data_IF_115874790673
#
_entry.id   IF_115874790673
#
_cell.length_a   1.000
_cell.length_b   1.000
_cell.length_c   1.000
_cell.angle_alpha   90.00
_cell.angle_beta   90.00
_cell.angle_gamma   90.00
#
_symmetry.space_group_name_H-M   'P 1'
#
loop_
_entity.id
_entity.type
_entity.pdbx_description
1 polymer ?
#
# COMPACT_ATOMS: atom_id res chain seq x y z
N UNK A 1 -51.50 18.22 -50.02
CA UNK A 1 -50.43 19.17 -50.34
C UNK A 1 -49.26 18.92 -49.41
N UNK A 2 -48.30 18.64 -49.88
CA UNK A 2 -47.46 18.09 -51.61
C UNK A 2 -46.97 16.93 -51.00
N UNK A 3 -46.81 16.72 -52.12
CA UNK A 3 -46.42 15.37 -52.77
C UNK A 3 -44.65 15.64 -52.74
N UNK A 4 -43.46 14.49 -52.99
CA UNK A 4 -42.67 13.96 -53.91
C UNK A 4 -41.99 13.27 -53.70
N UNK A 5 -42.57 12.07 -54.96
CA UNK A 5 -41.50 11.19 -55.42
C UNK A 5 -40.53 10.08 -54.53
N UNK A 6 -40.35 8.81 -54.97
CA UNK A 6 -39.88 7.78 -55.27
C UNK A 6 -38.87 7.85 -56.67
N UNK A 7 -37.38 7.39 -56.45
CA UNK A 7 -36.85 6.51 -57.36
C UNK A 7 -36.08 5.39 -56.61
N UNK A 8 -36.23 4.49 -57.85
CA UNK A 8 -35.84 3.17 -57.70
C UNK A 8 -34.03 3.15 -58.51
N UNK A 9 -33.08 2.56 -58.20
CA UNK A 9 -32.01 1.95 -58.88
C UNK A 9 -31.71 1.04 -58.72
N UNK A 10 -31.78 -0.22 -59.64
CA UNK A 10 -31.45 -1.42 -59.57
C UNK A 10 -30.15 -2.18 -59.89
N UNK A 11 -29.40 -3.15 -58.68
CA UNK A 11 -28.11 -3.97 -58.97
C UNK A 11 -28.70 -5.28 -58.37
N UNK A 12 -28.62 -6.21 -59.74
CA UNK A 12 -28.38 -7.54 -59.47
C UNK A 12 -26.56 -7.93 -59.12
N UNK A 13 -26.86 -8.80 -58.40
CA UNK A 13 -25.56 -9.52 -58.26
C UNK A 13 -25.49 -11.15 -57.91
N UNK A 14 -25.07 -12.00 -58.95
CA UNK A 14 -25.65 -13.45 -59.15
C UNK A 14 -25.02 -14.48 -57.86
N UNK A 15 -25.40 -15.57 -57.72
CA UNK A 15 -25.54 -16.20 -56.61
C UNK A 15 -24.43 -17.55 -57.80
N UNK A 16 -22.95 -17.86 -57.15
CA UNK A 16 -22.70 -19.19 -57.10
C UNK A 16 -22.12 -20.10 -56.02
N UNK A 17 -22.59 -21.16 -56.24
CA UNK A 17 -22.28 -22.26 -54.68
C UNK A 17 -21.54 -23.05 -54.98
N UNK A 18 -20.95 -23.26 -54.35
CA UNK A 18 -19.60 -24.63 -54.42
C UNK A 18 -19.73 -24.92 -53.58
N UNK A 19 -20.14 -26.12 -52.54
CA UNK A 19 -19.76 -26.64 -51.20
C UNK A 19 -18.56 -27.29 -50.96
N UNK A 20 -17.72 -27.35 -50.15
CA UNK A 20 -17.36 -28.75 -49.72
C UNK A 20 -16.71 -28.35 -48.18
N UNK A 21 -16.75 -29.54 -47.32
CA UNK A 21 -15.87 -29.91 -45.93
C UNK A 21 -16.34 -29.15 -44.49
N UNK A 22 -16.84 -30.26 -43.74
CA UNK A 22 -16.73 -30.04 -42.15
C UNK A 22 -15.30 -30.60 -41.88
N UNK A 23 -14.48 -29.69 -41.11
CA UNK A 23 -13.60 -30.32 -40.38
C UNK A 23 -13.35 -29.72 -38.98
N UNK A 24 -13.82 -30.41 -37.73
CA UNK A 24 -13.79 -30.45 -36.53
C UNK A 24 -12.13 -30.36 -35.90
N UNK A 25 -12.17 -29.15 -35.55
CA UNK A 25 -10.76 -29.03 -35.08
C UNK A 25 -11.09 -27.54 -33.68
N UNK A 26 -11.10 -28.22 -32.82
CA UNK A 26 -11.09 -27.95 -31.35
C UNK A 26 -9.49 -26.72 -31.47
N UNK A 27 -9.70 -25.78 -30.77
CA UNK A 27 -7.95 -25.32 -31.09
C UNK A 27 -8.33 -24.26 -29.10
N UNK A 28 -8.05 -25.09 -28.19
CA UNK A 28 -8.16 -24.38 -26.99
C UNK A 28 -7.07 -23.71 -26.87
N UNK A 29 -7.62 -22.10 -26.12
CA UNK A 29 -7.03 -20.93 -26.02
C UNK A 29 -6.02 -21.41 -24.60
N UNK A 30 -4.73 -21.84 -25.26
CA UNK A 30 -3.47 -22.04 -24.17
C UNK A 30 -3.06 -20.64 -23.80
N UNK A 31 -3.91 -20.62 -22.70
CA UNK A 31 -3.11 -19.20 -21.31
C UNK A 31 -1.89 -19.88 -20.98
N UNK A 32 -1.27 -18.77 -20.77
CA UNK A 32 0.17 -18.42 -20.80
C UNK A 32 0.66 -18.93 -19.00
N UNK A 33 0.56 -20.17 -18.66
CA UNK A 33 0.68 -20.21 -17.22
C UNK A 33 1.36 -18.62 -16.79
N UNK A 34 0.23 -18.32 -15.48
CA UNK A 34 1.32 -17.39 -14.72
C UNK A 34 2.43 -17.53 -14.65
N UNK A 35 3.61 -17.70 -14.20
CA UNK A 35 4.83 -17.57 -13.89
C UNK A 35 4.46 -17.35 -12.50
N UNK A 36 5.04 -18.33 -11.19
CA UNK A 36 5.05 -18.50 -10.17
C UNK A 36 6.27 -17.33 -9.87
N UNK A 37 5.66 -16.27 -9.16
CA UNK A 37 6.64 -14.99 -8.62
C UNK A 37 7.44 -15.41 -7.70
N UNK A 38 8.42 -16.38 -8.13
CA UNK A 38 9.79 -16.17 -7.37
C UNK A 38 10.50 -14.50 -6.62
N UNK A 39 10.04 -14.71 -5.46
CA UNK A 39 10.47 -13.28 -5.06
C UNK A 39 11.90 -12.70 -5.42
N UNK A 40 11.64 -11.32 -6.31
CA UNK A 40 12.91 -10.94 -6.65
C UNK A 40 13.92 -10.25 -5.61
N UNK A 41 15.21 -9.99 -6.28
CA UNK A 41 16.01 -9.21 -5.44
C UNK A 41 15.36 -7.77 -4.65
N UNK A 42 16.08 -7.43 -3.61
CA UNK A 42 15.38 -5.70 -3.32
C UNK A 42 15.22 -4.74 -4.21
N UNK A 43 14.29 -4.32 -4.54
CA UNK A 43 14.12 -3.12 -5.00
C UNK A 43 13.13 -3.53 -6.75
N UNK A 44 13.48 -4.79 -6.65
CA UNK A 44 12.74 -5.15 -7.62
C UNK A 44 10.77 -5.04 -7.74
N UNK A 45 10.55 -4.40 -8.56
CA UNK A 45 8.99 -3.96 -9.03
C UNK A 45 8.39 -5.36 -9.75
N UNK A 46 6.82 -5.38 -9.14
CA UNK A 46 6.10 -6.10 -9.87
C UNK A 46 4.60 -6.32 -9.77
N UNK A 47 4.19 -6.79 -10.64
CA UNK A 47 2.29 -6.59 -10.15
C UNK A 47 2.37 -8.36 -10.58
N UNK A 48 1.22 -8.62 -10.03
CA UNK A 48 0.96 -9.67 -10.05
C UNK A 48 -0.37 -10.20 -11.17
N UNK A 49 -1.35 -9.38 -11.51
CA UNK A 49 -2.16 -9.02 -12.21
C UNK A 49 -2.03 -7.95 -12.93
N UNK A 50 -2.84 -7.73 -14.24
CA UNK A 50 -2.88 -6.16 -14.92
C UNK A 50 -3.00 -4.77 -14.36
N UNK A 51 -4.37 -5.11 -13.39
CA UNK A 51 -5.32 -4.32 -12.54
C UNK A 51 -4.32 -4.10 -11.18
N UNK A 52 -3.04 -5.29 -10.61
CA UNK A 52 -3.23 -5.28 -9.42
C UNK A 52 -1.71 -4.21 -8.90
N UNK A 53 -1.93 -3.64 -7.80
CA UNK A 53 -0.70 -3.41 -7.18
C UNK A 53 0.26 -3.22 -7.70
N UNK A 54 1.29 -2.33 -7.67
CA UNK A 54 2.66 -2.07 -8.18
C UNK A 54 3.54 -2.11 -6.80
N UNK A 55 4.36 -3.67 -6.72
CA UNK A 55 4.64 -3.93 -5.39
C UNK A 55 5.78 -3.62 -5.87
N UNK A 56 6.89 -3.53 -4.37
CA UNK A 56 8.94 -3.21 -4.47
C UNK A 56 8.78 -4.25 -3.33
N UNK A 57 9.99 -5.08 -3.74
CA UNK A 57 10.65 -5.76 -2.94
C UNK A 57 11.31 -4.83 -1.83
N UNK A 58 11.60 -5.35 -0.35
CA UNK A 58 11.98 -4.49 0.46
C UNK A 58 12.91 -5.50 1.18
N UNK A 59 14.41 -5.12 1.28
CA UNK A 59 15.41 -6.06 1.73
C UNK A 59 14.71 -6.51 3.03
N UNK A 60 15.06 -7.35 4.18
CA UNK A 60 15.49 -7.97 4.77
C UNK A 60 16.69 -7.18 5.69
N UNK A 61 16.27 -6.23 7.00
CA UNK A 61 17.22 -5.57 7.32
C UNK A 61 16.87 -5.42 9.42
N UNK A 62 17.89 -4.76 10.17
CA UNK A 62 17.51 -3.92 11.40
C UNK A 62 17.28 -2.92 11.27
N UNK A 63 16.52 -2.24 12.25
CA UNK A 63 16.15 -0.44 12.53
C UNK A 63 15.87 -0.44 13.86
N UNK A 64 15.96 1.24 14.60
CA UNK A 64 15.30 1.31 15.12
C UNK A 64 14.41 2.12 15.34
N UNK A 65 13.08 1.70 15.65
CA UNK A 65 11.57 2.31 15.89
C UNK A 65 11.18 3.18 16.80
N UNK A 66 10.89 3.96 16.50
CA UNK A 66 9.90 5.33 17.02
C UNK A 66 11.35 6.59 17.36
N UNK A 67 10.95 7.00 17.93
CA UNK A 67 11.60 8.49 17.96
C UNK A 67 12.61 8.87 18.74
N UNK A 68 13.49 9.46 18.76
CA UNK A 68 14.22 10.38 19.65
C UNK A 68 14.39 11.00 21.01
N UNK A 69 14.87 11.49 22.13
CA UNK A 69 14.50 12.11 22.84
C UNK A 69 14.90 13.79 22.13
N UNK A 70 15.72 14.09 21.00
CA UNK A 70 16.43 14.98 20.30
C UNK A 70 14.97 15.22 19.11
N UNK A 71 14.42 13.96 18.90
CA UNK A 71 13.24 14.58 17.58
C UNK A 71 12.55 14.87 18.17
N UNK A 72 11.98 14.50 19.24
CA UNK A 72 10.04 14.97 20.11
C UNK A 72 10.56 16.17 20.90
N UNK A 73 11.67 16.78 21.19
CA UNK A 73 12.10 18.30 21.38
C UNK A 73 11.95 18.98 20.23
N UNK A 74 12.45 18.54 19.29
CA UNK A 74 12.20 19.03 18.05
C UNK A 74 10.75 19.26 17.58
N UNK A 75 9.73 18.63 17.26
CA UNK A 75 8.37 18.33 17.00
C UNK A 75 7.81 19.51 17.92
N UNK A 76 8.22 19.63 19.80
CA UNK A 76 7.32 20.69 20.25
C UNK A 76 7.62 21.75 19.39
N UNK A 77 8.82 22.17 19.26
CA UNK A 77 9.59 23.64 18.61
C UNK A 77 8.58 24.05 17.48
N UNK A 78 7.61 22.74 16.91
CA UNK A 78 6.68 23.16 15.71
C UNK A 78 5.63 22.83 15.88
N UNK A 79 4.83 22.72 17.87
CA UNK A 79 3.36 22.67 17.66
C UNK A 79 3.13 21.31 18.25
N UNK A 80 3.94 20.51 18.38
CA UNK A 80 3.42 19.22 18.87
C UNK A 80 3.58 19.75 20.45
N UNK A 81 2.80 18.67 20.95
CA UNK A 81 2.00 18.51 22.65
C UNK A 81 3.31 17.17 23.00
N UNK A 82 3.53 17.30 24.22
CA UNK A 82 4.24 15.73 25.01
C UNK A 82 3.41 14.84 24.56
N UNK A 83 2.33 14.94 24.92
CA UNK A 83 1.55 13.81 24.31
C UNK A 83 1.51 13.32 22.93
N UNK A 84 0.99 14.07 22.03
CA UNK A 84 1.32 14.19 20.47
C UNK A 84 2.51 13.31 19.97
N UNK A 85 3.29 12.96 21.09
CA UNK A 85 4.85 12.32 20.77
C UNK A 85 5.04 11.41 21.77
N UNK A 86 4.42 11.27 22.58
CA UNK A 86 4.45 10.44 23.67
C UNK A 86 4.81 8.48 23.61
N UNK A 87 3.69 8.26 22.55
CA UNK A 87 3.31 6.86 22.27
C UNK A 87 4.34 6.18 21.10
N UNK A 88 5.57 7.36 20.57
CA UNK A 88 6.86 7.24 19.77
C UNK A 88 7.90 6.32 19.74
N UNK A 89 7.44 5.96 21.74
CA UNK A 89 8.65 5.69 22.66
C UNK A 89 8.16 4.28 23.76
N UNK A 90 9.09 3.53 23.95
CA UNK A 90 10.48 3.72 24.34
C UNK A 90 10.98 3.21 22.25
N UNK A 91 12.29 3.86 21.68
CA UNK A 91 12.74 3.60 21.02
C UNK A 91 13.58 2.17 21.53
N UNK A 92 13.15 1.32 20.11
CA UNK A 92 13.75 -0.29 20.61
C UNK A 92 14.29 -0.73 18.91
N UNK A 93 14.64 -1.46 19.01
CA UNK A 93 15.44 -2.25 17.66
C UNK A 93 14.22 -3.58 17.24
N UNK A 94 14.20 -3.88 15.96
CA UNK A 94 12.92 -4.68 15.14
C UNK A 94 13.71 -4.92 13.87
N UNK A 95 13.80 -6.23 13.90
CA UNK A 95 14.46 -7.37 12.62
C UNK A 95 13.45 -8.01 12.07
N UNK A 96 13.53 -7.29 10.25
CA UNK A 96 12.48 -7.59 9.45
C UNK A 96 13.11 -8.65 8.51
N UNK A 97 12.50 -9.71 8.00
CA UNK A 97 12.37 -10.50 7.15
C UNK A 97 12.23 -9.58 5.66
N UNK A 98 12.73 -10.23 4.31
CA UNK A 98 12.68 -9.59 3.22
C UNK A 98 10.47 -9.42 2.93
N UNK A 99 10.07 -8.69 2.38
CA UNK A 99 8.86 -8.42 2.20
C UNK A 99 8.54 -7.73 0.90
N UNK A 100 7.30 -7.63 0.46
CA UNK A 100 7.12 -6.51 -0.83
C UNK A 100 5.96 -5.40 -0.14
N UNK A 101 6.09 -4.34 -0.42
CA UNK A 101 5.46 -3.19 -0.34
C UNK A 101 4.98 -2.61 -1.44
N UNK A 102 3.77 -1.97 -1.41
CA UNK A 102 2.55 -1.05 -2.31
C UNK A 102 3.62 -0.58 -2.79
N UNK A 103 4.20 -0.32 -3.73
CA UNK A 103 4.94 0.99 -4.26
C UNK A 103 4.27 3.00 -3.76
N UNK A 104 3.53 2.41 -4.01
CA UNK A 104 2.31 3.64 -4.20
C UNK A 104 0.96 3.05 -2.79
N UNK A 105 -0.06 4.22 -2.06
CA UNK A 105 -0.92 3.84 -1.95
C UNK A 105 -1.89 3.21 -2.61
N UNK A 106 -2.85 2.19 -2.38
CA UNK A 106 -4.01 2.10 -3.29
C UNK A 106 -4.71 2.52 -3.59
N UNK A 107 -4.54 3.01 -5.38
CA UNK A 107 -5.45 4.26 -6.38
C UNK A 107 -6.86 3.76 -5.58
N UNK A 108 -7.94 4.94 -6.16
CA UNK A 108 -8.70 5.20 -6.77
C UNK A 108 -9.22 4.18 -7.63
N UNK A 109 -8.70 3.74 -8.42
CA UNK A 109 -9.04 3.31 -9.65
C UNK A 109 -8.76 1.63 -9.41
N UNK A 110 -7.97 1.04 -8.50
CA UNK A 110 -8.11 -0.21 -8.39
C UNK A 110 -8.64 -0.73 -7.58
N UNK A 111 -8.88 0.32 -6.39
CA UNK A 111 -10.50 0.02 -5.62
C UNK A 111 -11.48 0.24 -6.16
N UNK A 112 -12.06 0.39 -7.06
CA UNK A 112 -13.08 0.81 -8.08
C UNK A 112 -13.14 -0.35 -8.63
N UNK A 113 -11.53 -1.18 -9.02
CA UNK A 113 -12.04 -3.03 -9.40
C UNK A 113 -12.54 -3.76 -8.59
N UNK A 114 -12.06 -3.76 -7.37
CA UNK A 114 -12.99 -4.61 -6.11
C UNK A 114 -14.12 -4.43 -6.18
N UNK A 115 -14.10 -2.79 -5.98
CA UNK A 115 -15.92 -2.76 -6.28
C UNK A 115 -16.87 -3.25 -6.79
N UNK A 116 -15.88 -2.75 -8.48
CA UNK A 116 -16.99 -3.98 -9.79
C UNK A 116 -17.25 -4.79 -9.31
N UNK A 117 -15.99 -5.62 -9.49
CA UNK A 117 -16.02 -7.45 -9.06
C UNK A 117 -16.85 -7.86 -8.19
N UNK A 118 -16.77 -7.41 -6.56
CA UNK A 118 -17.43 -7.70 -5.38
C UNK A 118 -19.00 -6.84 -5.35
N UNK A 119 -19.48 -6.28 -5.63
CA UNK A 119 -20.46 -4.82 -5.15
C UNK A 119 -19.98 -4.75 -3.85
N UNK A 120 -19.16 -4.97 -3.00
CA UNK A 120 -18.82 -4.18 -1.97
C UNK A 120 -19.17 -3.34 -1.80
N UNK A 121 -19.98 -2.76 -0.45
CA UNK A 121 -21.31 -1.67 0.13
C UNK A 121 -20.15 -0.99 1.32
N UNK A 122 -19.39 0.04 0.44
CA UNK A 122 -18.28 0.84 1.27
C UNK A 122 -18.96 1.83 2.54
N UNK A 123 -19.45 1.40 3.18
CA UNK A 123 -19.27 2.15 4.57
C UNK A 123 -20.99 3.06 4.63
N UNK A 124 -20.82 3.75 5.82
CA UNK A 124 -22.56 4.60 5.74
C UNK A 124 -22.13 6.44 5.74
N UNK A 125 -21.19 6.72 5.40
CA UNK A 125 -20.22 8.11 5.33
C UNK A 125 -19.01 8.16 5.23
N UNK A 126 -18.55 9.15 5.47
CA UNK A 126 -17.13 9.62 5.73
C UNK A 126 -16.65 11.09 6.62
N UNK A 127 -15.94 10.94 7.54
CA UNK A 127 -15.34 12.00 7.94
C UNK A 127 -14.83 13.22 7.04
N UNK A 128 -15.08 14.65 7.05
CA UNK A 128 -14.57 15.64 6.66
C UNK A 128 -14.18 16.40 8.29
N UNK A 129 -12.41 15.68 8.07
CA UNK A 129 -11.57 16.19 8.94
C UNK A 129 -11.26 18.09 8.38
N UNK A 130 -11.78 18.88 8.84
CA UNK A 130 -10.79 20.28 8.94
C UNK A 130 -10.89 20.89 10.17
N UNK A 131 -9.96 21.05 10.77
CA UNK A 131 -9.34 22.14 12.04
C UNK A 131 -10.27 23.16 12.03
N UNK A 132 -11.14 23.64 13.16
CA UNK A 132 -11.13 22.54 14.09
C UNK A 132 -12.46 21.69 14.17
N UNK A 133 -12.92 21.20 13.27
CA UNK A 133 -14.20 20.95 13.00
C UNK A 133 -13.58 19.48 12.56
N UNK A 134 -14.33 18.40 13.12
CA UNK A 134 -14.62 16.86 12.17
C UNK A 134 -16.15 16.88 12.09
N UNK A 135 -16.54 16.29 11.05
CA UNK A 135 -18.10 16.12 10.50
C UNK A 135 -17.95 15.03 9.71
N UNK A 136 -18.86 13.97 10.39
CA UNK A 136 -19.24 12.68 9.38
C UNK A 136 -20.17 12.97 8.50
N UNK A 137 -19.84 12.86 7.33
CA UNK A 137 -20.82 13.70 5.80
C UNK A 137 -21.18 12.07 5.86
N UNK A 138 -23.14 12.06 5.63
CA UNK A 138 -23.67 10.76 5.34
C UNK A 138 -23.56 10.93 3.80
N UNK A 139 -23.39 11.93 2.99
CA UNK A 139 -23.14 11.94 1.77
C UNK A 139 -21.28 11.53 1.21
N UNK A 140 -20.54 11.15 2.47
CA UNK A 140 -19.38 10.82 1.97
C UNK A 140 -19.01 10.04 1.82
N UNK A 141 -18.00 9.51 0.52
CA UNK A 141 -17.43 8.09 0.45
C UNK A 141 -16.77 8.18 -0.28
N UNK A 142 -15.80 6.83 -0.81
CA UNK A 142 -14.52 6.72 -1.88
C UNK A 142 -15.30 7.23 -2.75
N UNK A 143 -15.94 7.41 -3.43
CA UNK A 143 -16.80 8.08 -4.47
C UNK A 143 -16.76 9.94 -4.69
N UNK A 144 -16.71 10.37 -3.04
CA UNK A 144 -17.03 11.30 -3.08
C UNK A 144 -16.76 11.81 -1.63
N UNK A 145 -15.02 12.37 -1.77
CA UNK A 145 -14.70 12.32 -0.69
C UNK A 145 -14.68 13.79 -0.35
N UNK A 146 -15.15 14.61 -0.97
CA UNK A 146 -15.58 16.25 -1.08
C UNK A 146 -14.69 16.97 -1.76
N UNK A 147 -13.58 16.33 -2.76
CA UNK A 147 -12.72 17.27 -3.69
C UNK A 147 -12.93 16.33 -5.10
N UNK A 148 -12.07 16.73 -6.36
CA UNK A 148 -11.73 15.94 -7.31
C UNK A 148 -10.93 14.52 -7.11
N UNK A 149 -11.00 13.62 -7.36
CA UNK A 149 -10.10 12.63 -7.35
C UNK A 149 -9.96 12.16 -8.87
N UNK A 150 -8.81 11.19 -9.13
CA UNK A 150 -8.99 10.63 -10.17
C UNK A 150 -8.61 9.34 -10.03
N UNK A 151 -8.27 8.48 -10.96
CA UNK A 151 -8.24 7.27 -10.65
C UNK A 151 -6.84 6.53 -10.58
N UNK A 152 -5.82 7.74 -10.31
CA UNK A 152 -4.69 7.79 -9.96
C UNK A 152 -4.15 8.20 -8.60
N UNK A 153 -5.26 8.72 -7.69
CA UNK A 153 -5.07 9.59 -6.56
C UNK A 153 -5.45 8.15 -5.67
N UNK A 154 -4.68 8.24 -4.47
CA UNK A 154 -5.00 7.17 -3.67
C UNK A 154 -6.35 7.32 -3.03
N UNK A 155 -7.13 6.10 -3.08
CA UNK A 155 -8.40 5.75 -2.48
C UNK A 155 -8.56 6.52 -1.02
N UNK A 156 -9.55 7.34 -0.59
CA UNK A 156 -9.63 7.85 0.70
C UNK A 156 -11.40 7.50 0.83
N UNK A 157 -11.93 8.33 2.05
CA UNK A 157 -12.73 7.65 2.61
C UNK A 157 -13.07 6.00 2.96
N UNK A 158 -12.30 5.09 3.46
CA UNK A 158 -12.15 3.54 3.80
C UNK A 158 -11.60 3.77 4.78
N UNK A 159 -12.24 2.92 5.75
CA UNK A 159 -11.67 1.99 7.31
C UNK A 159 -11.07 0.95 6.80
N UNK A 160 -10.21 0.92 8.31
CA UNK A 160 -9.04 -0.42 8.39
C UNK A 160 -9.67 -2.11 7.83
N UNK A 161 -11.32 -1.90 7.94
CA UNK A 161 -12.22 -2.82 7.59
C UNK A 161 -12.41 -2.45 6.38
N UNK A 162 -12.40 -1.83 5.27
CA UNK A 162 -12.76 -1.75 3.92
C UNK A 162 -11.59 -1.93 3.44
N UNK A 163 -10.01 -1.71 4.11
CA UNK A 163 -9.11 -2.48 3.15
C UNK A 163 -8.60 -3.80 4.06
N UNK A 164 -8.92 -4.15 4.75
CA UNK A 164 -8.96 -5.92 4.88
C UNK A 164 -10.21 -6.45 4.04
N UNK A 165 -11.29 -6.23 3.50
CA UNK A 165 -12.17 -6.32 2.29
C UNK A 165 -11.91 -7.11 0.89
N UNK A 166 -10.93 -5.49 0.90
CA UNK A 166 -9.82 -5.11 -0.22
C UNK A 166 -8.87 -6.30 -0.48
N UNK A 167 -8.37 -6.52 0.78
CA UNK A 167 -6.90 -7.61 0.57
C UNK A 167 -7.67 -9.03 0.13
N UNK A 168 -8.80 -8.89 1.42
CA UNK A 168 -9.12 -10.37 1.03
C UNK A 168 -9.64 -11.09 -0.38
N UNK A 169 -10.65 -9.85 -1.26
CA UNK A 169 -11.18 -10.09 -2.35
C UNK A 169 -9.62 -10.60 -3.40
N UNK A 170 -8.47 -9.14 -2.77
CA UNK A 170 -7.47 -9.17 -3.93
C UNK A 170 -6.46 -11.00 -3.53
N UNK A 171 -6.35 -11.60 -2.09
CA UNK A 171 -5.94 -12.34 -2.14
C UNK A 171 -6.84 -13.44 -3.00
N UNK A 172 -8.23 -13.67 -2.91
CA UNK A 172 -9.05 -14.60 -3.40
C UNK A 172 -8.58 -14.63 -5.17
N UNK A 173 -8.79 -13.48 -5.40
CA UNK A 173 -8.80 -12.74 -7.17
C UNK A 173 -7.40 -13.95 -7.75
N UNK A 174 -6.27 -13.74 -6.68
CA UNK A 174 -4.92 -14.52 -7.03
C UNK A 174 -4.55 -16.20 -6.88
N UNK A 175 -5.80 -16.80 -5.87
CA UNK A 175 -5.78 -17.88 -6.09
C UNK A 175 -5.73 -19.09 -6.69
N UNK A 176 -4.49 -19.31 -6.85
CA UNK A 176 -4.42 -20.90 -7.60
C UNK A 176 -5.34 -21.75 -7.21
N UNK A 177 -5.64 -22.17 -8.85
CA UNK A 177 -7.13 -23.30 -8.26
C UNK A 177 -6.24 -24.41 -7.56
N UNK A 178 -6.97 -25.05 -6.95
CA UNK A 178 -6.32 -26.00 -5.34
C UNK A 178 -5.57 -25.17 -4.50
N UNK A 179 -5.35 -23.89 -4.55
CA UNK A 179 -4.98 -23.39 -2.86
C UNK A 179 -5.83 -23.64 -1.96
N UNK A 180 -5.37 -24.00 -1.08
CA UNK A 180 -5.75 -24.40 0.27
C UNK A 180 -5.94 -22.95 1.35
N UNK A 181 -4.99 -21.85 1.02
CA UNK A 181 -4.76 -20.67 1.88
C UNK A 181 -5.96 -19.94 1.76
N UNK A 182 -6.90 -19.88 2.56
CA UNK A 182 -7.60 -18.78 2.13
C UNK A 182 -7.41 -17.56 2.28
N UNK A 183 -5.91 -17.03 2.93
CA UNK A 183 -5.87 -15.69 3.32
C UNK A 183 -4.77 -15.14 2.40
N UNK A 184 -4.27 -15.96 1.18
CA UNK A 184 -3.11 -15.44 0.67
C UNK A 184 -1.95 -14.39 1.12
N UNK A 185 -1.07 -14.19 0.26
CA UNK A 185 0.07 -13.34 0.86
C UNK A 185 -0.18 -12.02 0.96
N UNK A 186 -1.06 -11.27 0.58
CA UNK A 186 -1.65 -9.70 0.39
C UNK A 186 -1.95 -9.64 1.94
N UNK A 187 -1.86 -8.55 2.45
CA UNK A 187 -1.98 -7.57 3.92
C UNK A 187 -1.68 -6.24 3.94
N UNK A 188 -2.29 -6.09 4.43
CA UNK A 188 -1.32 -4.53 6.10
C UNK A 188 -0.52 -4.84 5.76
N UNK A 189 0.47 -3.73 5.55
CA UNK A 189 1.66 -3.52 6.11
C UNK A 189 1.32 -3.55 7.67
N UNK A 190 2.70 -4.18 8.78
CA UNK A 190 2.77 -4.09 10.27
C UNK A 190 3.53 -2.51 10.00
N UNK A 191 3.21 -2.07 11.20
CA UNK A 191 3.24 -1.04 11.40
C UNK A 191 5.22 -0.65 11.18
N UNK A 192 5.85 -1.68 12.12
CA UNK A 192 7.19 -1.74 12.23
C UNK A 192 7.87 -1.95 10.54
N UNK A 193 7.05 -2.81 9.66
CA UNK A 193 7.27 -2.82 8.03
C UNK A 193 7.20 -1.59 7.82
N UNK A 194 6.27 -0.94 7.85
CA UNK A 194 5.66 1.08 7.36
C UNK A 194 6.74 1.40 7.67
N UNK A 195 7.28 1.93 8.73
CA UNK A 195 8.31 2.67 9.45
C UNK A 195 9.88 2.35 8.91
N UNK A 196 10.13 0.87 8.59
CA UNK A 196 11.24 0.82 8.11
C UNK A 196 11.32 0.88 6.25
N UNK A 197 10.33 0.76 5.95
CA UNK A 197 10.16 0.85 4.46
C UNK A 197 9.77 2.53 4.78
N UNK A 198 9.43 3.51 4.96
CA UNK A 198 9.41 5.16 5.37
C UNK A 198 11.06 5.60 5.30
N UNK A 199 11.35 5.06 6.93
CA UNK A 199 13.16 5.47 6.56
C UNK A 199 13.76 4.80 5.75
N UNK A 200 13.89 3.87 4.86
CA UNK A 200 14.74 3.40 3.91
C UNK A 200 16.23 3.43 3.95
N UNK A 201 15.97 2.74 5.49
CA UNK A 201 18.05 2.81 5.90
C UNK A 201 18.18 4.42 6.48
N UNK A 202 17.67 5.20 6.54
CA UNK A 202 17.80 6.34 7.32
C UNK A 202 17.55 6.12 8.70
N UNK A 203 18.24 6.75 9.58
CA UNK A 203 17.75 7.23 10.76
C UNK A 203 17.60 8.69 11.36
N UNK A 204 17.17 9.32 10.54
CA UNK A 204 16.81 10.34 10.49
C UNK A 204 15.26 10.40 10.89
N UNK A 205 15.08 12.01 11.19
CA UNK A 205 13.25 12.24 11.25
C UNK A 205 12.64 11.92 10.18
N UNK A 206 13.18 12.84 8.77
CA UNK A 206 12.47 12.40 7.75
C UNK A 206 13.59 11.68 6.96
N UNK A 207 12.49 10.93 5.83
CA UNK A 207 13.58 10.15 5.29
C UNK A 207 14.72 10.91 4.18
N UNK A 208 14.70 11.91 4.01
CA UNK A 208 15.62 13.35 3.20
C UNK A 208 16.17 13.51 4.36
N UNK A 209 16.26 13.98 5.79
CA UNK A 209 17.05 14.25 6.44
C UNK A 209 16.37 14.59 7.65
N UNK A 210 17.13 15.79 8.44
CA UNK A 210 16.48 16.24 9.56
C UNK A 210 16.12 17.77 9.44
N UNK A 211 15.74 18.03 7.91
CA UNK A 211 15.43 19.64 7.31
C UNK A 211 14.12 19.09 7.13
N UNK A 212 13.21 19.72 7.71
CA UNK A 212 11.67 19.68 7.36
C UNK A 212 11.04 20.66 5.63
N UNK A 213 12.19 22.15 5.80
CA UNK A 213 12.10 23.11 4.72
C UNK A 213 12.39 22.39 2.89
N UNK A 214 12.40 21.19 3.34
CA UNK A 214 12.37 20.21 1.97
C UNK A 214 11.12 19.57 1.91
N UNK A 215 10.39 19.68 2.49
CA UNK A 215 8.97 18.73 2.84
C UNK A 215 8.66 19.12 1.36
N UNK A 216 8.20 19.84 0.42
CA UNK A 216 7.93 20.06 -0.68
C UNK A 216 8.43 19.35 -1.59
N UNK A 217 9.51 18.97 -1.63
CA UNK A 217 9.70 17.95 -3.04
C UNK A 217 9.61 16.71 -2.67
N UNK A 218 9.50 16.07 -1.56
CA UNK A 218 9.14 14.93 -1.06
C UNK A 218 7.78 14.05 -0.75
N UNK A 219 6.42 15.46 -0.40
CA UNK A 219 5.21 14.96 0.43
C UNK A 219 4.13 16.00 -0.64
N UNK A 220 2.93 15.53 -0.37
CA UNK A 220 2.06 16.34 -0.18
C UNK A 220 1.23 16.74 1.16
N UNK A 221 1.26 18.08 1.57
CA UNK A 221 0.97 18.40 2.81
C UNK A 221 0.23 19.60 2.60
N UNK A 222 -0.08 20.37 3.96
CA UNK A 222 -0.82 21.52 4.11
C UNK A 222 -0.84 22.68 3.64
N UNK A 223 1.01 22.78 3.02
CA UNK A 223 1.21 24.08 2.40
C UNK A 223 1.17 24.22 0.90
N UNK A 224 1.20 22.67 0.10
CA UNK A 224 1.31 22.47 -1.10
C UNK A 224 0.71 21.68 -1.31
N UNK A 225 -0.36 20.72 -0.71
CA UNK A 225 -1.76 19.96 -1.54
C UNK A 225 -2.51 20.69 -2.16
N UNK A 226 -3.19 22.25 -1.40
CA UNK A 226 -4.49 22.90 -2.23
C UNK A 226 -5.50 22.33 -1.75
N UNK A 227 -5.28 21.34 -0.30
CA UNK A 227 -6.80 21.00 0.66
C UNK A 227 -7.24 19.93 0.34
N UNK A 228 -6.68 18.74 -1.28
CA UNK A 228 -6.69 17.67 -1.58
C UNK A 228 -5.53 16.47 -2.16
N UNK A 229 -5.97 15.37 -2.05
CA UNK A 229 -4.91 14.50 -2.47
C UNK A 229 -4.55 14.44 -3.92
N UNK A 230 -3.58 14.13 -4.13
CA UNK A 230 -2.73 14.28 -5.38
C UNK A 230 -2.42 12.44 -5.96
N UNK A 231 -2.55 12.46 -7.54
CA UNK A 231 -1.61 11.17 -7.82
C UNK A 231 -0.77 10.67 -7.49
N UNK A 232 -0.61 9.41 -7.07
CA UNK A 232 0.01 8.65 -6.24
C UNK A 232 1.51 8.69 -7.44
N UNK A 233 2.57 8.90 -6.85
CA UNK A 233 3.55 8.80 -7.46
C UNK A 233 4.38 10.55 -7.95
N UNK A 234 3.58 11.51 -7.53
CA UNK A 234 3.79 12.89 -8.10
C UNK A 234 5.32 13.58 -7.09
N UNK A 235 5.43 12.78 -6.49
CA UNK A 235 6.68 13.47 -5.43
C UNK A 235 8.31 12.23 -5.59
N UNK A 236 9.19 12.71 -5.18
CA UNK A 236 10.46 11.87 -5.59
C UNK A 236 10.08 10.55 -4.20
N UNK A 237 10.29 9.52 -4.50
CA UNK A 237 10.61 8.07 -4.24
C UNK A 237 11.46 8.36 -3.11
N UNK A 238 11.54 7.35 -1.85
CA UNK A 238 12.62 6.98 -0.55
C UNK A 238 13.55 6.19 -1.62
N UNK A 239 14.74 5.66 -0.75
CA UNK A 239 16.04 4.99 -1.55
C UNK A 239 15.18 3.14 -1.35
N UNK A 240 14.01 3.25 -0.87
CA UNK A 240 13.72 1.91 -1.74
C UNK A 240 12.88 1.42 -2.58
N UNK A 241 12.61 3.02 -3.10
CA UNK A 241 11.92 3.11 -4.36
C UNK A 241 10.15 3.17 -3.94
N UNK A 242 9.58 3.22 -2.78
CA UNK A 242 8.75 4.21 -2.49
C UNK A 242 8.21 5.13 -2.53
N UNK A 243 6.98 5.66 -2.88
CA UNK A 243 6.62 6.79 -3.21
C UNK A 243 5.84 7.25 -2.00
N UNK A 244 5.06 8.33 -1.90
CA UNK A 244 4.03 9.23 -0.74
C UNK A 244 4.01 8.21 0.58
N UNK A 245 5.15 7.62 1.02
CA UNK A 245 5.15 7.05 2.41
C UNK A 245 5.17 8.39 3.19
N UNK A 246 5.28 9.50 2.99
CA UNK A 246 4.89 10.63 3.79
C UNK A 246 3.84 11.69 3.07
N UNK A 247 2.90 12.08 3.94
CA UNK A 247 2.04 13.21 3.01
C UNK A 247 0.78 12.37 2.23
N UNK A 248 -0.04 13.10 1.42
CA UNK A 248 -1.04 12.27 0.46
C UNK A 248 -2.27 12.43 1.76
N UNK A 249 -2.18 10.56 1.94
CA UNK A 249 -3.18 10.13 3.32
C UNK A 249 -2.42 9.69 4.04
N UNK A 250 -3.29 9.47 5.17
CA UNK A 250 -2.71 8.49 6.36
C UNK A 250 -2.74 7.01 6.02
N UNK A 251 -2.04 6.59 6.45
CA UNK A 251 -2.26 4.99 5.80
C UNK A 251 -1.95 3.71 6.90
N UNK A 252 -3.30 2.96 6.55
CA UNK A 252 -3.62 1.93 7.91
C UNK A 252 -2.76 0.96 7.84
N UNK A 253 -2.84 0.65 9.18
CA UNK A 253 -1.45 -0.15 9.11
C UNK A 253 -2.50 -1.87 9.69
N UNK A 254 -1.89 -2.76 10.01
CA UNK A 254 -2.19 -4.59 10.49
C UNK A 254 -2.30 -4.39 12.24
N UNK A 255 -1.66 -3.35 12.72
CA UNK A 255 -1.25 -3.42 14.31
C UNK A 255 -2.70 -2.96 15.05
N UNK A 256 -2.82 -3.54 16.10
CA UNK A 256 -3.34 -2.65 17.49
C UNK A 256 -2.79 -1.68 17.83
N UNK A 257 -3.16 -0.48 18.19
CA UNK A 257 -2.33 0.31 18.98
C UNK A 257 -2.18 0.19 19.82
N UNK A 258 -1.31 0.32 20.47
CA UNK A 258 -0.84 0.65 22.00
C UNK A 258 0.03 1.70 22.68
N UNK A 259 -0.28 2.46 23.80
CA UNK A 259 0.32 3.73 24.06
C UNK A 259 1.64 3.80 24.15
N UNK A 260 2.41 2.56 24.32
CA UNK A 260 3.88 2.38 24.21
C UNK A 260 4.25 1.31 23.11
N UNK A 261 5.81 1.43 22.77
CA UNK A 261 6.12 0.34 22.32
C UNK A 261 7.27 -0.37 22.96
N UNK A 262 6.99 -0.20 24.38
CA UNK A 262 7.31 -1.16 25.64
C UNK A 262 7.31 -2.75 25.61
N UNK A 263 6.21 -2.85 24.99
CA UNK A 263 6.14 -4.75 24.84
C UNK A 263 6.01 -4.80 23.31
N UNK A 264 6.36 -4.21 22.26
CA UNK A 264 5.72 -4.14 20.50
C UNK A 264 7.13 -5.36 20.09
N UNK A 265 6.28 -5.86 19.16
CA UNK A 265 7.03 -7.11 18.75
C UNK A 265 8.53 -6.38 18.01
N UNK A 266 9.59 -7.24 18.33
CA UNK A 266 10.81 -7.14 17.67
C UNK A 266 11.05 -7.54 16.21
N UNK A 267 10.51 -8.26 15.89
CA UNK A 267 10.36 -9.31 14.79
C UNK A 267 9.35 -9.48 13.61
N UNK A 268 9.08 -7.82 13.77
CA UNK A 268 8.28 -7.83 12.52
C UNK A 268 7.10 -7.78 12.94
N UNK A 269 6.80 -8.48 13.43
CA UNK A 269 4.97 -9.01 13.57
C UNK A 269 4.19 -8.15 13.97
N UNK A 270 2.61 -8.24 13.55
CA UNK A 270 1.90 -7.02 14.18
C UNK A 270 1.56 -7.29 15.51
N UNK A 271 1.93 -5.94 16.25
CA UNK A 271 0.73 -5.86 17.42
C UNK A 271 -0.48 -6.43 17.55
N UNK A 272 -0.77 -7.41 18.46
CA UNK A 272 -1.83 -7.75 19.11
C UNK A 272 -2.83 -7.32 20.13
N UNK A 273 -3.90 -6.85 19.61
CA UNK A 273 -4.70 -7.29 21.61
C UNK A 273 -5.56 -8.11 21.78
N UNK A 274 -6.10 -8.24 23.01
CA UNK A 274 -6.90 -9.50 22.66
C UNK A 274 -8.40 -9.02 23.04
N UNK A 275 -8.68 -8.24 22.90
CA UNK A 275 -10.00 -7.24 22.54
C UNK A 275 -10.15 -6.28 21.33
N UNK A 276 -11.22 -6.10 20.55
CA UNK A 276 -10.20 -4.86 20.05
C UNK A 276 -10.36 -3.64 20.64
N UNK A 277 -9.42 -3.02 19.38
CA UNK A 277 -8.38 -2.61 19.30
C UNK A 277 -8.67 -1.31 18.62
N UNK A 278 -8.20 0.28 18.93
CA UNK A 278 -7.49 1.41 17.92
C UNK A 278 -7.02 0.45 16.93
N UNK A 279 -7.03 1.22 15.62
CA UNK A 279 -5.52 0.08 14.93
C UNK A 279 -5.02 1.85 14.12
N UNK A 280 -3.29 1.63 14.73
CA UNK A 280 -2.32 2.20 14.07
C UNK A 280 -2.60 2.86 12.48
N UNK A 281 -2.31 4.16 12.20
CA UNK A 281 -2.53 4.83 11.26
C UNK A 281 -0.98 5.71 11.30
N UNK A 282 -0.42 5.78 9.98
CA UNK A 282 0.83 6.36 9.36
C UNK A 282 0.99 7.41 8.69
N UNK A 283 1.88 8.17 8.54
CA UNK A 283 2.67 8.89 7.57
C UNK A 283 2.43 10.50 7.39
N UNK A 284 0.76 10.82 8.14
CA UNK A 284 0.23 11.92 7.82
C UNK A 284 -0.38 12.07 6.75
N UNK A 285 -0.71 13.25 6.21
CA UNK A 285 -1.51 13.63 4.95
C UNK A 285 -1.58 14.78 4.49
N UNK A 286 -2.27 15.18 3.44
CA UNK A 286 -2.29 16.61 2.93
C UNK A 286 -2.93 17.17 3.86
N UNK A 287 -3.57 17.24 4.68
CA UNK A 287 -3.45 18.57 5.76
C UNK A 287 -3.17 18.88 6.27
N UNK A 288 -1.88 18.13 7.22
CA UNK A 288 -1.66 18.68 8.26
C UNK A 288 -0.23 19.24 7.65
N UNK A 289 0.90 19.95 9.04
CA UNK A 289 1.51 20.77 8.84
C UNK A 289 3.00 19.67 8.57
N UNK A 290 4.49 20.23 7.76
CA UNK A 290 5.54 19.11 7.59
C UNK A 290 6.06 18.88 8.79
N UNK A 291 6.00 18.73 10.29
CA UNK A 291 6.66 18.59 11.42
C UNK A 291 5.70 16.72 11.30
N UNK A 292 4.64 16.85 10.73
CA UNK A 292 4.01 15.35 11.77
C UNK A 292 4.51 14.29 10.01
N UNK A 293 5.53 14.68 8.81
CA UNK A 293 5.85 14.17 8.06
C UNK A 293 7.02 13.32 8.08
N UNK A 294 7.14 13.10 9.98
CA UNK A 294 8.37 12.37 10.45
C UNK A 294 7.97 10.74 10.45
N UNK A 295 9.06 10.40 10.07
CA UNK A 295 8.93 9.07 9.64
C UNK A 295 8.30 7.66 11.17
N UNK A 296 9.05 8.43 11.96
CA UNK A 296 8.27 7.89 13.53
C UNK A 296 6.56 8.78 13.63
N UNK A 297 6.08 9.49 13.22
CA UNK A 297 4.55 9.69 13.48
C UNK A 297 3.58 8.77 13.12
N UNK A 298 2.70 8.73 14.15
CA UNK A 298 2.19 7.40 14.43
C UNK A 298 0.33 7.85 14.79
N UNK A 299 -0.94 7.65 14.26
CA UNK A 299 -1.71 8.12 15.01
C UNK A 299 -2.48 6.81 15.07
N UNK A 300 -4.09 6.80 15.68
CA UNK A 300 -4.52 5.70 15.88
C UNK A 300 -6.50 6.28 16.06
N UNK A 301 -6.84 5.33 15.17
CA UNK A 301 -8.61 5.82 14.86
C UNK A 301 -9.07 4.08 14.94
N UNK A 302 -10.37 4.53 15.56
CA UNK A 302 -11.44 2.93 15.07
C UNK A 302 -11.49 2.03 13.82
N UNK A 303 -11.75 0.98 14.11
CA UNK A 303 -11.19 0.26 12.57
C UNK A 303 -11.85 0.14 11.79
N UNK A 304 -13.13 0.95 11.79
CA UNK A 304 -14.29 1.16 11.14
C UNK A 304 -15.01 2.98 10.82
N UNK A 305 -13.51 3.72 11.21
CA UNK A 305 -13.49 4.80 10.73
C UNK A 305 -13.09 5.36 9.39
N UNK A 306 -13.50 6.43 8.77
CA UNK A 306 -13.25 6.76 7.58
C UNK A 306 -12.95 8.07 7.54
N UNK A 307 -12.02 8.70 6.93
CA UNK A 307 -12.29 10.31 6.66
C UNK A 307 -11.65 10.44 5.19
N UNK A 308 -11.49 11.89 4.36
CA UNK A 308 -11.03 11.96 3.30
C UNK A 308 -9.74 12.25 3.36
N UNK A 309 -9.00 11.76 4.51
CA UNK A 309 -7.08 11.97 4.98
C UNK A 309 -6.96 10.40 4.81
N UNK A 310 -7.65 9.63 5.04
CA UNK A 310 -7.47 8.18 5.13
C UNK A 310 -7.18 7.13 4.30
N UNK A 311 -6.46 6.48 3.96
CA UNK A 311 -6.33 5.21 2.90
C UNK A 311 -5.97 4.62 3.37
N UNK A 312 -4.89 3.30 2.62
CA UNK A 312 -4.05 2.06 3.08
C UNK A 312 -2.94 1.98 1.53
N UNK A 313 -1.70 1.31 1.77
CA UNK A 313 -0.93 0.67 1.05
C UNK A 313 -1.08 -0.94 1.62
N UNK A 314 -0.86 -1.45 0.71
CA UNK A 314 -0.35 -3.30 0.71
C UNK A 314 0.97 -3.67 0.75
N UNK A 315 1.27 -4.73 1.58
CA UNK A 315 2.01 -5.62 2.30
C UNK A 315 2.18 -7.38 1.46
N UNK A 316 3.25 -7.73 0.69
CA UNK A 316 3.03 -9.06 0.46
C UNK A 316 4.25 -9.70 1.44
N UNK A 317 3.66 -11.03 1.69
CA UNK A 317 4.81 -11.63 2.58
C UNK A 317 5.25 -12.73 1.20
N UNK A 318 6.56 -12.54 1.18
CA UNK A 318 7.28 -13.39 0.36
C UNK A 318 7.33 -14.61 0.50
N UNK A 319 7.34 -15.73 -0.40
CA UNK A 319 7.91 -17.11 0.01
C UNK A 319 9.28 -17.40 0.21
N UNK A 320 9.19 -18.34 1.00
CA UNK A 320 10.80 -19.03 1.68
C UNK A 320 11.30 -19.15 0.70
N UNK A 321 10.87 -19.46 -0.35
CA UNK A 321 12.28 -19.52 -1.60
C UNK A 321 13.16 -18.34 -2.15
N UNK A 322 11.75 -17.42 -2.35
CA UNK A 322 12.46 -16.09 -2.38
C UNK A 322 12.93 -15.66 -1.41
N UNK A 323 12.69 -15.98 0.11
CA UNK A 323 13.68 -15.24 1.00
C UNK A 323 15.43 -15.89 0.91
N UNK A 324 15.40 -17.36 0.42
CA UNK A 324 16.46 -18.45 0.62
C UNK A 324 17.56 -17.45 -0.23
N UNK A 325 17.11 -17.16 -1.52
CA UNK A 325 18.13 -16.82 -2.66
C UNK A 325 18.77 -15.74 -2.08
N UNK A 326 18.69 -14.80 -1.39
CA UNK A 326 19.02 -13.32 -1.04
C UNK A 326 19.85 -13.61 0.32
N UNK A 327 20.26 -14.92 0.78
CA UNK A 327 21.45 -15.31 1.79
C UNK A 327 22.76 -15.09 1.21
N UNK A 328 23.49 -14.53 1.15
CA UNK A 328 25.13 -14.86 1.12
C UNK A 328 25.66 -16.40 1.06
N UNK A 329 26.52 -16.66 0.11
CA UNK A 329 26.55 -18.22 -0.03
C UNK A 329 27.94 -18.14 1.35
N UNK A 330 27.24 -19.39 2.76
CA UNK A 330 28.00 -19.39 3.60
C UNK A 330 29.80 -19.77 3.19
N UNK A 331 30.44 -19.24 3.78
CA UNK A 331 31.70 -19.59 3.30
C UNK A 331 31.95 -21.18 4.37
N UNK A 332 31.92 -22.14 3.14
CA UNK A 332 32.58 -23.77 3.89
C UNK A 332 33.64 -22.75 4.67
N UNK A 333 34.01 -22.87 5.61
CA UNK A 333 35.39 -23.41 6.28
C UNK A 333 35.61 -24.46 6.00
N UNK A 334 36.82 -24.37 4.87
CA UNK A 334 37.55 -26.18 4.72
C UNK A 334 38.22 -26.12 5.88
N UNK A 335 38.50 -27.30 6.77
CA UNK A 335 38.99 -27.77 7.91
C UNK A 335 40.33 -28.64 7.34
N UNK A 336 41.04 -27.81 6.79
CA UNK A 336 42.50 -28.86 6.30
C UNK A 336 43.09 -29.29 7.66
N UNK A 337 42.38 -30.81 7.60
CA UNK A 337 43.16 -31.91 8.67
C UNK A 337 44.29 -31.99 8.33
N UNK A 338 45.34 -31.17 8.86
CA UNK A 338 46.84 -31.88 8.54
C UNK A 338 46.95 -33.04 8.96
N UNK A 339 47.37 -33.86 7.82
CA UNK A 339 47.73 -35.43 8.15
C UNK A 339 49.58 -34.89 8.72
N UNK A 340 49.33 -35.80 9.92
CA UNK A 340 50.83 -36.00 10.67
C UNK A 340 51.53 -37.31 9.84
N UNK A 341 52.32 -37.24 8.81
CA UNK A 341 52.95 -38.68 8.73
C UNK A 341 54.64 -38.31 8.87
N UNK A 342 55.22 -39.47 9.58
CA UNK A 342 56.45 -39.82 10.42
C UNK A 342 57.00 -39.64 11.30
#
# INVERSE_FOLDING_TARGET
MKEIRTLLLSGVIVFAITAFGQDTKSAADRGVPAKATSGGAPGTMFHDCPDCPEMVVIPAGNFIMGSSASEKSWAATHGASAESVSDESPQHPVSLRSFALGKYDVTRGEYAAFIRETGYAAGDGCYDTSFPKSVKRADGSWQNPGFRQTDRDPVTCVSWEDAQAYVSWLNSKLAQPGSTSANGPYRLPTESEWEYAARAGTSTWFWWGDDDGKAADFAWYKSNSGGQTHPVGSKSANAFGLYDMVGNVWQWTQDCYAETYANAPKDGSASKAATDCLRVDRGSCWLYPAWLLRSATRERNSANYRDRIMGFRLAKTLSPDAQASQRPPSSRVVDLKASDGT
#
